data_IF_579038767630
#
_entry.id   IF_579038767630
#
_cell.length_a   1.000
_cell.length_b   1.000
_cell.length_c   1.000
_cell.angle_alpha   90.00
_cell.angle_beta   90.00
_cell.angle_gamma   90.00
#
_symmetry.space_group_name_H-M   'P 1'
#
loop_
_entity.id
_entity.type
_entity.pdbx_description
1 polymer ?
#
# COMPACT_ATOMS: atom_id res chain seq x y z
N UNK A 1 5.24 -4.35 -13.85
CA UNK A 1 4.70 -5.59 -12.72
C UNK A 1 5.77 -5.97 -11.84
N UNK A 2 5.52 -6.32 -10.63
CA UNK A 2 5.83 -7.56 -9.52
C UNK A 2 5.07 -8.39 -9.59
N UNK A 3 5.56 -9.42 -9.26
CA UNK A 3 5.18 -10.39 -8.32
C UNK A 3 6.20 -11.20 -7.73
N UNK A 4 5.34 -12.04 -6.44
CA UNK A 4 6.47 -12.78 -5.56
C UNK A 4 5.67 -14.61 -5.91
N UNK A 5 6.34 -15.37 -5.94
CA UNK A 5 6.00 -16.77 -6.10
C UNK A 5 7.28 -17.49 -4.97
N UNK A 6 6.20 -18.31 -4.35
CA UNK A 6 6.95 -19.67 -3.42
C UNK A 6 7.16 -20.76 -3.42
N UNK A 7 8.34 -21.42 -3.71
CA UNK A 7 7.96 -23.13 -4.17
C UNK A 7 8.83 -23.88 -2.74
N UNK A 8 7.91 -24.56 -2.51
CA UNK A 8 8.23 -25.56 -1.26
C UNK A 8 9.40 -26.51 -2.01
N UNK A 9 10.38 -26.78 -1.68
CA UNK A 9 11.13 -28.25 -2.54
C UNK A 9 11.93 -29.00 -1.34
N UNK A 10 10.83 -28.95 -0.32
CA UNK A 10 11.39 -29.65 0.95
C UNK A 10 9.97 -30.51 0.70
N UNK A 11 10.27 -31.48 1.47
CA UNK A 11 9.23 -32.55 1.79
C UNK A 11 8.73 -32.28 3.41
N UNK A 12 8.85 -31.28 3.95
CA UNK A 12 8.19 -31.19 5.05
C UNK A 12 7.08 -29.25 4.47
N UNK A 13 6.09 -29.59 5.65
CA UNK A 13 5.22 -28.46 5.19
C UNK A 13 5.74 -27.21 6.08
N UNK A 14 5.60 -26.00 4.71
CA UNK A 14 6.10 -24.60 5.37
C UNK A 14 4.50 -23.75 5.49
N UNK A 15 4.27 -23.00 6.76
CA UNK A 15 3.55 -22.35 7.00
C UNK A 15 3.92 -20.86 6.48
N UNK A 16 3.47 -20.24 5.57
CA UNK A 16 3.71 -18.91 4.70
C UNK A 16 2.57 -18.08 5.32
N UNK A 17 3.01 -17.25 6.15
CA UNK A 17 2.16 -16.03 6.69
C UNK A 17 1.87 -14.69 6.42
N UNK A 18 2.76 -14.74 5.90
CA UNK A 18 2.83 -13.51 5.09
C UNK A 18 3.65 -13.17 3.41
N UNK A 19 3.00 -12.73 2.37
CA UNK A 19 4.08 -12.40 1.05
C UNK A 19 3.68 -11.01 0.87
N UNK A 20 5.29 -10.21 1.15
CA UNK A 20 4.80 -8.79 0.51
C UNK A 20 5.84 -8.61 -1.09
N UNK A 21 4.44 -8.61 -2.30
CA UNK A 21 5.23 -8.99 -3.82
C UNK A 21 5.79 -7.42 -3.82
N UNK A 22 5.74 -6.37 -3.33
CA UNK A 22 6.12 -5.37 -3.52
C UNK A 22 7.02 -4.42 -2.16
N UNK A 23 8.05 -4.01 -2.69
CA UNK A 23 8.26 -2.85 -1.61
C UNK A 23 9.62 -1.82 -1.88
N UNK A 24 9.33 -0.73 -1.64
CA UNK A 24 9.75 0.46 -2.16
C UNK A 24 10.65 1.65 -1.05
N UNK A 25 11.30 1.97 -1.26
CA UNK A 25 11.95 3.19 -0.20
C UNK A 25 11.85 4.50 -1.13
N UNK A 26 11.87 5.71 -0.91
CA UNK A 26 11.54 6.72 -1.29
C UNK A 26 12.42 7.91 -0.70
N UNK A 27 13.88 8.25 -1.04
CA UNK A 27 14.27 9.30 -0.72
C UNK A 27 14.12 10.38 0.32
N UNK A 28 13.22 11.02 -0.07
CA UNK A 28 12.37 11.93 0.31
C UNK A 28 10.71 12.55 0.95
N UNK A 29 11.21 10.72 1.68
CA UNK A 29 9.29 11.00 2.22
C UNK A 29 9.17 11.97 3.09
N UNK A 30 9.47 13.08 3.62
CA UNK A 30 9.20 13.77 4.47
C UNK A 30 8.25 14.44 3.74
N UNK A 31 7.92 14.30 2.41
CA UNK A 31 7.36 16.14 2.12
C UNK A 31 6.25 15.07 1.55
N UNK A 32 5.90 13.75 1.78
CA UNK A 32 4.71 13.26 1.09
C UNK A 32 3.15 13.06 2.00
N UNK A 33 2.43 13.25 1.52
CA UNK A 33 0.71 12.88 1.84
C UNK A 33 0.93 11.06 1.04
N UNK A 34 0.08 10.55 2.01
CA UNK A 34 -0.52 9.21 1.53
C UNK A 34 -2.07 9.22 0.92
N UNK A 35 -2.06 8.97 0.14
CA UNK A 35 -3.33 8.34 -0.62
C UNK A 35 -4.02 7.12 -0.40
N UNK A 36 -5.59 6.89 -0.27
CA UNK A 36 -5.58 5.34 -0.16
C UNK A 36 -7.38 6.05 -0.62
N UNK A 37 -8.31 4.64 -0.81
CA UNK A 37 -9.53 4.86 -1.41
C UNK A 37 -10.51 4.09 -0.43
N UNK A 38 -10.69 4.55 0.58
CA UNK A 38 -11.92 3.74 1.69
C UNK A 38 -13.00 3.71 0.61
N UNK A 39 -13.82 3.26 1.46
CA UNK A 39 -15.28 3.53 1.07
C UNK A 39 -16.22 2.77 2.15
N UNK A 40 -17.67 2.20 1.57
CA UNK A 40 -19.17 1.77 1.62
C UNK A 40 -19.87 1.61 0.54
N UNK A 41 -20.85 0.56 0.26
CA UNK A 41 -21.73 0.62 -0.38
C UNK A 41 -22.58 1.85 -0.71
N UNK A 42 -22.62 2.31 -2.21
CA UNK A 42 -23.02 3.38 -2.67
C UNK A 42 -22.10 4.59 -2.18
N UNK A 43 -20.83 4.39 -1.83
CA UNK A 43 -19.70 5.39 -1.73
C UNK A 43 -18.59 4.82 -1.82
N UNK A 44 -18.30 3.95 -2.78
CA UNK A 44 -17.06 3.45 -3.25
C UNK A 44 -15.69 4.33 -3.29
N UNK A 45 -14.68 4.07 -2.68
CA UNK A 45 -13.15 4.39 -3.45
C UNK A 45 -13.21 6.34 -3.12
N UNK A 46 -13.38 6.33 -1.88
CA UNK A 46 -13.51 7.83 -1.54
C UNK A 46 -11.93 7.99 -1.44
N UNK A 47 -11.43 9.50 -1.70
CA UNK A 47 -10.23 9.91 -1.85
C UNK A 47 -9.96 10.23 -0.27
N UNK A 48 -9.19 9.30 0.38
CA UNK A 48 -8.36 10.31 1.33
C UNK A 48 -6.86 10.52 1.61
N UNK A 49 -6.98 11.77 1.66
CA UNK A 49 -5.54 12.18 1.89
C UNK A 49 -4.82 12.81 2.84
N UNK A 50 -3.37 12.10 3.48
CA UNK A 50 -3.03 12.72 4.75
C UNK A 50 -1.52 12.64 4.35
N UNK A 51 -1.15 13.14 5.35
CA UNK A 51 0.30 13.51 5.45
C UNK A 51 1.24 12.02 6.05
N UNK A 52 2.37 11.78 5.46
CA UNK A 52 3.15 10.57 5.43
C UNK A 52 3.68 10.52 6.88
N UNK A 53 3.87 9.80 7.87
CA UNK A 53 4.30 10.06 9.57
C UNK A 53 4.91 8.83 9.68
N UNK A 54 5.80 8.74 10.83
CA UNK A 54 6.38 7.90 11.49
C UNK A 54 5.83 6.89 12.19
N UNK A 55 4.72 6.95 11.92
CA UNK A 55 3.47 5.83 12.21
C UNK A 55 3.38 4.96 11.08
N UNK A 56 3.25 3.53 11.18
CA UNK A 56 2.77 2.71 10.10
C UNK A 56 1.27 2.97 9.67
N UNK A 57 1.27 3.25 8.50
CA UNK A 57 -0.15 3.62 7.84
C UNK A 57 -0.53 2.02 7.38
N UNK A 58 -1.63 1.87 7.64
CA UNK A 58 -1.63 0.51 6.89
C UNK A 58 -3.47 0.24 6.31
N UNK A 59 -3.30 -0.31 5.30
CA UNK A 59 -4.33 -0.17 4.41
C UNK A 59 -4.54 -1.80 4.60
N UNK A 60 -5.90 -2.67 4.49
CA UNK A 60 -6.11 -3.84 4.09
C UNK A 60 -6.91 -4.50 4.36
N UNK A 61 -7.19 -5.72 3.50
CA UNK A 61 -8.72 -6.15 3.78
C UNK A 61 -7.78 -8.06 3.87
N UNK A 62 -8.64 -8.50 5.32
CA UNK A 62 -8.25 -9.93 5.58
C UNK A 62 -9.74 -10.02 5.66
N UNK A 63 -10.30 -10.23 4.72
CA UNK A 63 -11.78 -10.82 4.42
C UNK A 63 -11.78 -11.64 3.32
N UNK A 64 -10.58 -12.45 2.76
CA UNK A 64 -10.27 -13.31 1.98
C UNK A 64 -10.95 -12.19 0.27
N UNK A 65 -11.40 -11.24 0.29
CA UNK A 65 -11.66 -10.20 -0.88
C UNK A 65 -11.37 -9.32 -0.48
N UNK A 66 -10.95 -8.62 -1.48
CA UNK A 66 -10.30 -7.01 -1.52
C UNK A 66 -12.33 -6.48 -1.83
N UNK A 67 -12.38 -5.38 -0.87
CA UNK A 67 -13.59 -4.78 -0.40
C UNK A 67 -13.78 -3.44 -0.69
N UNK A 68 -15.13 -2.97 -0.92
CA UNK A 68 -15.61 -1.74 -0.87
C UNK A 68 -14.96 -0.80 -0.23
N UNK A 69 -14.34 -1.21 1.08
CA UNK A 69 -14.10 -0.27 2.42
C UNK A 69 -13.01 -0.15 2.13
N UNK A 70 -12.29 -1.20 1.72
CA UNK A 70 -10.45 -0.99 1.49
C UNK A 70 -10.29 -1.17 -0.23
N UNK A 71 -9.99 -0.75 -1.17
CA UNK A 71 -9.04 -0.20 -2.48
C UNK A 71 -8.06 -1.38 -1.89
N UNK A 72 -7.51 -1.98 -2.68
CA UNK A 72 -6.37 -2.50 -3.42
C UNK A 72 -5.13 -1.60 -3.98
N UNK A 73 -5.25 -0.13 -3.66
CA UNK A 73 -4.56 1.07 -4.10
C UNK A 73 -4.21 1.73 -2.94
N UNK A 74 -2.69 2.30 -2.95
CA UNK A 74 -1.99 3.55 -2.39
C UNK A 74 -1.44 4.30 -3.15
N UNK A 75 -1.39 5.50 -3.02
CA UNK A 75 -0.59 6.26 -3.36
C UNK A 75 -0.04 7.75 -2.90
N UNK A 76 1.87 7.24 -3.02
CA UNK A 76 2.60 8.32 -2.41
C UNK A 76 2.55 9.94 -3.55
N UNK A 77 1.83 11.10 -2.54
CA UNK A 77 2.07 12.23 -3.77
C UNK A 77 3.24 13.29 -3.01
N UNK A 78 3.82 14.02 -3.44
CA UNK A 78 4.00 15.65 -2.85
C UNK A 78 3.09 16.28 -2.38
N UNK A 79 2.84 16.66 -0.78
CA UNK A 79 2.02 18.00 -0.24
C UNK A 79 1.52 18.52 -1.29
N UNK A 80 2.46 19.39 -2.58
CA UNK A 80 1.60 20.45 -3.38
C UNK A 80 1.31 20.28 -4.55
N UNK A 81 1.45 18.36 -4.80
CA UNK A 81 0.58 17.64 -5.69
C UNK A 81 -0.96 18.05 -5.82
N UNK A 82 -1.11 18.52 -7.40
CA UNK A 82 -2.98 18.56 -7.37
C UNK A 82 -2.74 17.47 -8.67
N UNK A 83 -4.50 17.97 -9.48
CA UNK A 83 -4.77 16.88 -10.27
C UNK A 83 -3.88 17.07 -11.46
N UNK A 84 -3.36 18.78 -11.91
CA UNK A 84 -2.68 19.45 -13.09
C UNK A 84 -1.39 19.55 -12.86
N UNK A 85 -0.47 19.43 -11.26
CA UNK A 85 0.42 19.78 -10.72
C UNK A 85 1.28 18.86 -10.14
N UNK A 86 2.53 18.12 -10.07
CA UNK A 86 3.54 18.01 -9.01
C UNK A 86 3.59 16.11 -9.84
N UNK A 87 4.23 15.28 -8.51
CA UNK A 87 4.43 14.13 -8.51
C UNK A 87 3.48 13.17 -7.85
N UNK A 88 2.98 12.35 -8.41
CA UNK A 88 2.34 11.34 -7.56
C UNK A 88 2.82 9.68 -8.05
N UNK A 89 3.40 9.13 -6.91
CA UNK A 89 3.32 7.60 -7.21
C UNK A 89 2.11 6.46 -6.90
N UNK A 90 1.05 5.66 -7.77
CA UNK A 90 0.32 5.23 -7.71
C UNK A 90 0.73 3.43 -7.67
N UNK A 91 0.38 2.77 -6.34
CA UNK A 91 0.46 1.23 -6.42
C UNK A 91 -1.22 0.90 -6.28
N UNK A 92 -1.12 -0.05 -7.04
CA UNK A 92 -2.41 -1.07 -7.01
C UNK A 92 -1.91 -2.68 -6.99
N UNK A 93 -2.45 -3.38 -6.00
CA UNK A 93 -2.60 -4.71 -6.60
C UNK A 93 -3.33 -5.33 -7.07
N UNK A 94 -2.79 -6.03 -8.18
CA UNK A 94 -3.92 -6.79 -9.08
C UNK A 94 -4.04 -7.79 -8.41
N UNK A 95 -5.02 -8.05 -7.41
CA UNK A 95 -4.96 -9.64 -6.83
C UNK A 95 -6.22 -9.04 -5.99
N UNK A 96 -7.63 -10.19 -6.16
CA UNK A 96 -8.64 -9.69 -5.68
C UNK A 96 -8.75 -10.41 -4.23
N UNK A 97 -7.87 -10.95 -3.50
CA UNK A 97 -8.24 -12.06 -2.35
C UNK A 97 -7.57 -10.37 -1.13
N UNK A 98 -7.27 -11.19 -0.22
CA UNK A 98 -6.62 -10.76 1.01
C UNK A 98 -5.72 -9.59 0.44
N UNK A 99 -5.60 -8.71 1.12
CA UNK A 99 -4.29 -7.46 1.44
C UNK A 99 -3.64 -6.73 2.43
N UNK A 100 -2.59 -6.64 2.34
CA UNK A 100 -2.03 -5.75 3.33
C UNK A 100 -0.69 -4.60 2.22
N UNK A 101 -1.49 -3.46 2.58
CA UNK A 101 -0.11 -2.64 2.34
C UNK A 101 -0.05 -1.68 3.50
N UNK A 102 1.31 -1.13 3.54
CA UNK A 102 1.91 -0.59 5.06
C UNK A 102 3.01 0.40 4.37
N UNK A 103 2.69 1.67 4.75
CA UNK A 103 3.65 2.94 4.46
C UNK A 103 3.83 3.56 5.73
N UNK A 104 5.31 4.20 5.92
CA UNK A 104 6.07 5.12 6.69
C UNK A 104 6.67 5.72 6.27
N UNK A 105 7.22 6.47 7.71
CA UNK A 105 8.33 7.23 7.22
C UNK A 105 9.74 6.52 8.57
N UNK A 106 10.74 6.23 8.12
CA UNK A 106 11.68 5.75 9.06
C UNK A 106 12.59 7.39 9.33
N UNK A 107 13.63 6.54 10.42
CA UNK A 107 14.29 7.64 11.41
C UNK A 107 15.16 8.42 10.60
N UNK A 108 15.25 8.80 9.10
CA UNK A 108 16.11 9.49 8.19
C UNK A 108 15.04 10.43 7.27
N UNK A 109 13.42 9.82 7.33
CA UNK A 109 12.59 10.68 6.69
C UNK A 109 12.38 9.97 4.93
N UNK A 110 13.20 8.76 5.15
CA UNK A 110 12.83 8.23 3.96
C UNK A 110 11.43 7.15 4.03
N UNK A 111 10.55 7.94 2.99
CA UNK A 111 9.53 6.74 3.03
C UNK A 111 9.87 5.29 2.68
N UNK A 112 9.08 4.45 3.13
CA UNK A 112 8.75 2.76 2.97
C UNK A 112 7.77 2.36 2.25
N UNK A 113 7.13 2.29 1.43
CA UNK A 113 6.07 1.12 1.06
C UNK A 113 6.08 0.19 0.62
N UNK A 114 5.41 -0.83 1.73
CA UNK A 114 5.02 -2.17 1.07
C UNK A 114 3.84 -2.79 0.87
N UNK A 115 3.81 -3.87 -0.26
CA UNK A 115 2.34 -4.17 -0.28
C UNK A 115 2.35 -5.83 -0.80
N UNK A 116 1.42 -5.78 -0.74
CA UNK A 116 0.84 -7.66 -0.78
C UNK A 116 -0.02 -8.39 -0.72
#
# INVERSE_FOLDING_TARGET
>A
MRAARVHNGGEGEILLKRIMSFNMDYMNGGNLDLISLPGRYGQERQVERQPLTHHVHKIRSGRGISSHQQNPFIALAERTTTEEFGACYGFALMYSGSFLAEAELDQYDQARLVMG
#
